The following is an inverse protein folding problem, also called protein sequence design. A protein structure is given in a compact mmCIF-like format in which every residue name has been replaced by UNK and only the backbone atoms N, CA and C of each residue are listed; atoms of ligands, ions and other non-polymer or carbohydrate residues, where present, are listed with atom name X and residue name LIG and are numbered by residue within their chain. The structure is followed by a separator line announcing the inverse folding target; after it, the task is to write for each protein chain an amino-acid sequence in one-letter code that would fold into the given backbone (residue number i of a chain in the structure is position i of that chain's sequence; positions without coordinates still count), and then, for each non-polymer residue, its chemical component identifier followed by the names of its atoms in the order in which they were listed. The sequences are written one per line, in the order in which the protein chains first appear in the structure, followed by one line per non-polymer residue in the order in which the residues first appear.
data_IF_285924040929
#
_entry.id   IF_285924040929
#
_cell.length_a   1.000
_cell.length_b   1.000
_cell.length_c   1.000
_cell.angle_alpha   90.00
_cell.angle_beta   90.00
_cell.angle_gamma   90.00
#
_symmetry.space_group_name_H-M   'P 1'
#
loop_
_entity.id
_entity.type
_entity.pdbx_description
1 polymer ?
#
# COMPACT_ATOMS: atom_id res chain seq x y z
N UNK A 1 -16.38 -6.16 28.87
CA UNK A 1 -17.66 -4.78 29.04
C UNK A 1 -18.58 -4.78 29.07
N UNK A 2 -19.94 -4.78 30.12
CA UNK A 2 -20.85 -4.40 29.63
C UNK A 2 -21.18 -3.29 28.89
N UNK A 3 -22.34 -3.31 28.76
CA UNK A 3 -23.56 -2.33 27.98
C UNK A 3 -23.34 -0.75 28.58
N UNK A 4 -23.76 -0.73 29.78
CA UNK A 4 -23.84 0.58 30.58
C UNK A 4 -22.41 1.29 30.24
N UNK A 5 -21.54 0.32 30.64
CA UNK A 5 -20.09 1.37 30.69
C UNK A 5 -19.59 1.27 28.97
N UNK A 6 -19.83 0.78 28.19
CA UNK A 6 -19.81 1.05 26.81
C UNK A 6 -20.33 2.54 26.73
N UNK A 7 -21.77 2.65 26.90
CA UNK A 7 -22.78 3.68 26.47
C UNK A 7 -21.96 5.28 27.81
N UNK A 8 -21.45 4.91 28.27
CA UNK A 8 -20.85 5.53 29.41
C UNK A 8 -19.44 6.63 28.58
N UNK A 9 -18.31 5.18 28.58
CA UNK A 9 -17.58 6.19 27.28
C UNK A 9 -17.79 6.58 26.58
N UNK A 10 -18.86 5.94 25.08
CA UNK A 10 -19.24 6.26 24.02
C UNK A 10 -19.98 7.90 24.41
N UNK A 11 -20.78 8.31 25.27
CA UNK A 11 -21.62 9.55 26.04
C UNK A 11 -20.28 10.34 26.31
N UNK A 12 -19.41 10.30 27.05
CA UNK A 12 -18.31 11.13 27.42
C UNK A 12 -17.56 11.39 26.71
N UNK A 13 -17.04 10.52 25.17
CA UNK A 13 -16.64 10.46 24.27
C UNK A 13 -16.69 11.92 23.26
N UNK A 14 -18.40 11.18 23.21
CA UNK A 14 -18.81 12.38 22.38
C UNK A 14 -19.32 13.63 22.55
N UNK A 15 -19.32 14.12 24.26
CA UNK A 15 -19.38 15.50 24.85
C UNK A 15 -18.17 15.89 25.01
N UNK A 16 -16.87 15.38 24.33
CA UNK A 16 -15.87 15.88 24.90
C UNK A 16 -15.00 16.11 26.20
N UNK A 17 -15.78 15.31 27.27
CA UNK A 17 -14.92 14.72 28.38
C UNK A 17 -14.28 13.96 28.11
N UNK A 18 -13.65 13.17 27.53
CA UNK A 18 -12.73 11.90 27.11
C UNK A 18 -12.01 12.46 26.12
N UNK A 19 -10.25 12.74 25.99
CA UNK A 19 -9.22 12.65 25.32
C UNK A 19 -9.50 11.74 24.18
N UNK A 20 -9.46 10.47 25.00
CA UNK A 20 -8.35 9.48 24.42
C UNK A 20 -9.89 8.28 24.31
N UNK A 21 -10.07 7.07 23.46
CA UNK A 21 -10.67 5.93 23.24
C UNK A 21 -9.74 5.12 22.63
N UNK A 22 -9.37 3.90 23.41
CA UNK A 22 -9.11 2.94 23.07
C UNK A 22 -10.34 1.54 22.57
N UNK A 23 -9.86 1.49 21.64
CA UNK A 23 -11.04 0.10 20.87
C UNK A 23 -10.98 -0.52 19.91
N UNK A 24 -11.74 -1.71 19.38
CA UNK A 24 -11.69 -2.61 18.76
C UNK A 24 -12.78 -1.86 17.67
N UNK A 25 -12.48 -2.82 16.35
CA UNK A 25 -13.70 -2.73 15.25
C UNK A 25 -15.29 -2.03 16.43
N UNK A 26 -15.61 -3.07 17.27
CA UNK A 26 -17.06 -2.98 17.55
C UNK A 26 -17.38 -1.44 18.36
N UNK A 27 -16.54 -0.41 18.63
CA UNK A 27 -16.55 0.78 18.65
C UNK A 27 -16.97 1.50 17.48
N UNK A 28 -16.98 1.40 16.45
CA UNK A 28 -16.92 2.20 15.31
C UNK A 28 -18.92 2.14 15.33
N UNK A 29 -19.92 1.56 15.26
CA UNK A 29 -20.99 1.66 14.66
C UNK A 29 -21.48 3.35 15.86
N UNK A 30 -21.37 4.68 15.86
CA UNK A 30 -22.32 5.87 16.56
C UNK A 30 -21.01 6.54 17.35
N UNK A 31 -19.99 6.80 16.58
CA UNK A 31 -19.09 7.81 17.24
C UNK A 31 -19.17 8.79 16.58
N UNK A 32 -20.45 10.03 16.99
CA UNK A 32 -20.81 11.52 16.15
C UNK A 32 -20.23 12.81 17.20
N UNK A 33 -18.69 13.01 16.81
CA UNK A 33 -17.97 13.99 17.29
C UNK A 33 -17.05 14.87 16.37
N UNK A 34 -17.28 15.33 16.30
CA UNK A 34 -17.07 16.17 14.77
C UNK A 34 -15.55 16.58 14.97
N UNK A 35 -15.10 16.79 16.55
CA UNK A 35 -14.11 17.73 16.27
C UNK A 35 -12.47 16.52 16.73
N UNK A 36 -12.59 15.13 16.22
CA UNK A 36 -11.95 14.08 16.65
C UNK A 36 -10.37 14.21 15.59
N UNK A 37 -9.54 14.85 16.32
CA UNK A 37 -8.39 14.98 15.84
C UNK A 37 -7.41 14.03 15.09
N UNK A 38 -7.36 12.43 15.90
CA UNK A 38 -6.93 11.61 15.43
C UNK A 38 -7.14 10.45 15.35
N UNK A 39 -7.11 9.68 14.71
CA UNK A 39 -7.32 8.07 14.22
C UNK A 39 -6.41 7.08 13.90
N UNK A 40 -5.79 6.26 15.51
CA UNK A 40 -4.54 5.62 15.05
C UNK A 40 -5.03 4.19 14.81
N UNK A 41 -4.50 3.46 14.06
CA UNK A 41 -4.83 2.29 14.42
C UNK A 41 -3.15 1.17 14.16
N UNK A 42 -2.78 0.87 15.77
CA UNK A 42 -2.02 0.37 16.15
C UNK A 42 -1.75 -1.46 15.29
N UNK A 43 -2.89 -1.60 14.54
CA UNK A 43 -2.91 -3.23 14.08
C UNK A 43 -3.39 -2.60 12.65
N UNK A 44 -3.14 -3.28 11.56
CA UNK A 44 -4.09 -2.58 10.03
C UNK A 44 -4.99 -3.24 10.17
N UNK A 45 -6.24 -2.84 10.00
CA UNK A 45 -7.55 -3.51 9.71
C UNK A 45 -7.78 -4.39 8.93
N UNK A 46 -9.08 -4.87 8.50
CA UNK A 46 -9.31 -5.87 7.49
C UNK A 46 -9.34 -5.76 6.28
N UNK A 47 -9.52 -4.22 5.44
CA UNK A 47 -9.24 -3.93 4.55
C UNK A 47 -8.99 -2.76 4.26
N UNK A 48 -8.96 -2.07 3.23
CA UNK A 48 -9.04 -0.55 2.82
C UNK A 48 -10.25 0.44 2.87
N UNK A 49 -11.16 -0.14 2.63
CA UNK A 49 -13.11 0.46 3.25
C UNK A 49 -12.91 0.27 4.59
N UNK A 50 -12.55 -0.97 5.58
CA UNK A 50 -12.52 -0.40 6.74
C UNK A 50 -11.19 0.39 7.42
N UNK A 51 -10.58 0.63 6.86
CA UNK A 51 -9.34 1.56 7.08
C UNK A 51 -10.22 3.30 7.03
N UNK A 52 -10.49 3.42 5.44
CA UNK A 52 -11.27 4.21 5.01
C UNK A 52 -12.20 4.97 5.94
N UNK A 53 -13.15 3.97 6.23
CA UNK A 53 -14.66 4.56 7.22
C UNK A 53 -13.99 4.44 8.58
N UNK A 54 -12.93 3.95 8.82
CA UNK A 54 -12.41 4.56 10.44
C UNK A 54 -11.54 5.53 10.62
N UNK A 55 -10.84 5.90 9.71
CA UNK A 55 -9.78 7.03 9.66
C UNK A 55 -11.06 8.18 9.15
N UNK A 56 -12.17 8.18 8.18
CA UNK A 56 -13.04 9.26 7.83
C UNK A 56 -13.81 9.57 9.64
N UNK A 57 -13.34 9.53 10.56
CA UNK A 57 -14.09 9.77 11.86
C UNK A 57 -13.28 10.94 12.19
N UNK A 58 -11.81 11.19 11.73
CA UNK A 58 -11.33 12.57 12.28
C UNK A 58 -11.42 13.67 11.24
N UNK A 59 -11.78 14.97 11.94
CA UNK A 59 -11.89 16.19 10.96
C UNK A 59 -13.36 16.51 10.62
N UNK A 60 -13.85 16.07 11.13
CA UNK A 60 -15.45 15.89 10.26
C UNK A 60 -16.47 17.43 10.55
N UNK A 61 -15.22 18.35 11.37
CA UNK A 61 -15.28 19.87 11.36
C UNK A 61 -14.46 20.62 10.43
N UNK A 62 -13.98 19.64 9.72
CA UNK A 62 -12.65 20.24 8.65
C UNK A 62 -11.97 21.05 8.92
N UNK A 63 -11.32 21.05 9.93
CA UNK A 63 -10.00 20.74 10.84
C UNK A 63 -9.49 20.22 10.84
N UNK A 64 -7.72 20.73 10.59
CA UNK A 64 -6.73 19.43 10.45
C UNK A 64 -6.20 18.23 11.42
N UNK A 65 -6.31 16.93 10.69
CA UNK A 65 -6.39 15.96 11.44
C UNK A 65 -5.35 14.73 10.70
N UNK A 66 -4.93 13.80 11.77
CA UNK A 66 -4.05 12.43 11.26
C UNK A 66 -4.47 11.52 11.41
N UNK A 67 -4.90 10.59 10.20
CA UNK A 67 -4.57 9.36 10.31
C UNK A 67 -3.39 8.83 10.66
N UNK A 68 -3.51 7.60 11.45
CA UNK A 68 -1.78 6.76 11.55
C UNK A 68 -2.18 5.78 11.33
N UNK A 69 -1.86 5.12 10.07
CA UNK A 69 -1.22 3.18 10.34
C UNK A 69 -0.16 2.83 10.70
N UNK A 70 -0.17 2.23 11.86
CA UNK A 70 0.81 1.43 11.71
C UNK A 70 1.13 -0.34 11.97
N UNK A 71 2.17 0.15 11.01
CA UNK A 71 2.68 -1.55 10.35
C UNK A 71 3.51 -2.41 11.29
N UNK A 72 3.49 -3.85 10.85
CA UNK A 72 4.58 -4.51 11.75
C UNK A 72 4.74 -5.86 10.84
N UNK A 73 6.03 -6.25 11.02
CA UNK A 73 6.24 -7.76 10.03
C UNK A 73 5.04 -8.85 10.74
N UNK A 74 5.10 -9.01 12.14
CA UNK A 74 3.99 -9.51 12.83
C UNK A 74 2.77 -9.93 12.62
N UNK A 75 1.69 -8.59 11.75
CA UNK A 75 0.54 -8.56 11.69
C UNK A 75 0.12 -9.52 10.32
N UNK A 76 1.01 -9.59 9.75
CA UNK A 76 0.77 -10.57 8.65
C UNK A 76 0.42 -11.96 8.89
N UNK A 77 1.09 -12.42 9.73
CA UNK A 77 0.69 -13.98 10.76
C UNK A 77 -0.47 -13.36 11.77
N UNK A 78 -0.44 -12.63 12.24
CA UNK A 78 -1.98 -12.58 13.03
C UNK A 78 -3.20 -12.74 12.37
N UNK A 79 -3.23 -11.50 11.17
CA UNK A 79 -4.24 -11.57 10.14
C UNK A 79 -4.66 -13.06 9.68
N UNK A 80 -3.49 -13.59 9.18
CA UNK A 80 -4.00 -14.79 8.75
C UNK A 80 -4.54 -15.40 9.50
N UNK A 81 -3.92 -15.98 10.88
CA UNK A 81 -4.79 -16.75 11.90
C UNK A 81 -5.90 -16.42 11.74
N UNK A 82 -6.15 -15.24 12.43
CA UNK A 82 -7.34 -14.40 12.44
C UNK A 82 -8.34 -14.40 11.77
N UNK A 83 -8.39 -14.76 10.31
CA UNK A 83 -9.12 -15.36 8.81
C UNK A 83 -9.02 -16.89 9.22
N UNK A 84 -8.58 -17.67 9.37
CA UNK A 84 -8.62 -19.06 9.57
C UNK A 84 -9.17 -19.14 10.27
N UNK A 85 -9.73 -18.79 11.63
CA UNK A 85 -10.23 -19.33 12.81
C UNK A 85 -11.84 -19.00 12.75
N UNK A 86 -11.67 -17.70 11.94
CA UNK A 86 -13.72 -17.40 11.69
C UNK A 86 -14.12 -16.77 13.34
N UNK A 87 -15.43 -16.82 12.93
CA UNK A 87 -16.00 -15.90 14.80
C UNK A 87 -16.71 -17.09 14.88
N UNK A 88 -16.80 -17.44 15.94
CA UNK A 88 -18.10 -18.25 16.67
C UNK A 88 -17.03 -19.61 16.32
N UNK A 89 -16.07 -20.14 16.79
CA UNK A 89 -15.51 -21.59 16.60
C UNK A 89 -15.81 -22.32 15.55
N UNK A 90 -16.66 -21.94 15.03
CA UNK A 90 -16.60 -22.83 13.10
C UNK A 90 -15.76 -22.29 12.29
N UNK A 91 -14.75 -23.74 11.62
CA UNK A 91 -13.55 -23.08 10.36
C UNK A 91 -14.90 -22.33 9.10
N UNK A 92 -13.97 -21.18 8.81
CA UNK A 92 -14.91 -20.16 7.73
C UNK A 92 -14.83 -21.22 6.34
N UNK A 93 -15.66 -21.18 5.45
CA UNK A 93 -15.59 -21.08 3.94
C UNK A 93 -14.09 -21.12 3.80
N UNK A 94 -13.56 -21.64 2.65
CA UNK A 94 -11.95 -21.44 1.92
C UNK A 94 -12.54 -20.56 1.05
N UNK A 95 -13.11 -20.13 0.45
CA UNK A 95 -13.39 -18.68 -0.38
C UNK A 95 -13.92 -17.59 0.31
N UNK A 96 -14.18 -17.55 1.48
CA UNK A 96 -14.45 -16.29 2.42
C UNK A 96 -12.70 -16.11 3.00
N UNK A 97 -12.20 -17.00 2.97
CA UNK A 97 -10.96 -16.86 3.96
C UNK A 97 -10.12 -16.34 2.64
N UNK A 98 -10.04 -16.78 1.43
CA UNK A 98 -9.44 -15.97 0.64
C UNK A 98 -9.57 -15.12 0.19
N UNK A 99 -10.64 -14.32 0.24
CA UNK A 99 -11.32 -13.17 -0.47
C UNK A 99 -10.84 -12.26 1.00
N UNK A 100 -11.34 -12.36 2.17
CA UNK A 100 -10.60 -11.52 2.98
C UNK A 100 -9.40 -11.30 3.17
N UNK A 101 -8.39 -12.45 3.04
CA UNK A 101 -6.54 -12.34 2.97
C UNK A 101 -6.38 -11.70 1.52
N UNK A 102 -7.26 -11.66 0.34
CA UNK A 102 -7.25 -10.62 -0.92
C UNK A 102 -6.87 -8.89 -0.89
N UNK A 103 -8.29 -9.11 0.78
CA UNK A 103 -8.43 -7.13 0.83
C UNK A 103 -7.50 -6.99 1.72
N UNK A 104 -7.16 -8.00 2.57
CA UNK A 104 -6.33 -7.33 3.71
C UNK A 104 -4.60 -7.62 2.85
N UNK A 105 -4.16 -7.91 1.95
CA UNK A 105 -3.23 -7.93 0.77
C UNK A 105 -3.15 -6.69 0.15
N UNK A 106 -4.45 -5.75 -0.23
CA UNK A 106 -4.76 -4.54 -0.66
C UNK A 106 -4.54 -4.00 0.29
N UNK A 107 -4.51 -3.66 1.24
CA UNK A 107 -4.75 -2.82 2.46
C UNK A 107 -3.12 -2.64 2.67
N UNK A 108 -2.73 -3.63 2.74
CA UNK A 108 -0.70 -4.08 2.73
C UNK A 108 0.38 -3.03 1.95
N UNK A 109 -0.62 -3.26 0.34
CA UNK A 109 -0.05 -2.60 -0.67
C UNK A 109 -0.01 -1.28 -0.48
N UNK A 110 -1.54 -0.88 0.33
CA UNK A 110 -1.70 1.18 0.30
C UNK A 110 -0.62 1.46 1.18
N UNK A 111 -0.64 0.42 2.33
CA UNK A 111 0.21 1.01 3.36
C UNK A 111 2.12 0.88 2.73
N UNK A 112 2.23 0.25 2.23
CA UNK A 112 3.79 -0.05 1.88
C UNK A 112 4.02 1.11 0.36
N UNK A 113 2.66 1.48 0.00
CA UNK A 113 2.65 2.49 -1.55
C UNK A 113 3.87 3.54 -1.17
N UNK A 114 4.48 3.94 -2.54
CA UNK A 114 5.43 4.66 -2.50
C UNK A 114 4.84 6.70 -3.47
N UNK A 115 3.56 5.80 -3.24
CA UNK A 115 2.63 7.23 -4.17
C UNK A 115 2.09 8.09 -3.12
N UNK A 116 1.39 9.18 -3.41
CA UNK A 116 0.32 9.82 -2.94
C UNK A 116 -0.61 8.84 -2.04
N UNK A 117 -0.72 8.86 -0.41
CA UNK A 117 -2.09 7.96 -0.33
C UNK A 117 -3.00 8.17 -0.56
N UNK A 118 -3.70 9.42 -0.54
CA UNK A 118 -5.08 9.75 -1.05
C UNK A 118 -5.19 9.60 -2.76
N UNK A 119 -4.38 9.78 -3.37
CA UNK A 119 -4.19 9.24 -4.67
C UNK A 119 -4.91 8.03 -4.80
N UNK A 120 -4.44 6.98 -4.03
CA UNK A 120 -4.14 5.37 -4.16
C UNK A 120 -5.12 4.89 -3.56
N UNK A 121 -5.77 5.92 -2.51
CA UNK A 121 -7.37 5.77 -2.08
C UNK A 121 -9.06 5.76 -3.32
N UNK A 122 -8.56 7.11 -3.91
CA UNK A 122 -9.22 7.12 -5.18
C UNK A 122 -9.29 6.12 -6.55
N UNK A 123 -7.76 5.97 -6.30
CA UNK A 123 -8.04 4.30 -7.21
C UNK A 123 -8.15 3.34 -6.84
N UNK A 124 -8.57 3.08 -5.85
CA UNK A 124 -8.91 1.67 -5.27
C UNK A 124 -10.60 2.00 -5.19
N UNK A 125 -11.16 3.18 -5.01
CA UNK A 125 -12.54 2.87 -4.85
C UNK A 125 -12.92 3.29 -6.70
N UNK A 126 -12.32 4.00 -8.04
CA UNK A 126 -12.52 3.68 -8.93
C UNK A 126 -12.52 5.27 -9.69
N UNK A 127 -12.31 5.76 -8.44
CA UNK A 127 -12.73 7.30 -8.57
C UNK A 127 -11.00 8.15 -9.24
N UNK A 128 -10.42 7.21 -10.38
CA UNK A 128 -9.06 7.62 -10.97
C UNK A 128 -8.80 8.93 -11.68
N UNK A 129 -9.63 9.50 -12.25
CA UNK A 129 -10.19 11.14 -12.73
C UNK A 129 -10.11 12.10 -11.63
N UNK A 130 -10.65 12.18 -10.10
CA UNK A 130 -10.58 13.05 -9.52
C UNK A 130 -8.92 12.93 -8.67
N UNK A 131 -7.83 12.07 -8.90
CA UNK A 131 -6.63 12.05 -8.52
C UNK A 131 -5.80 13.44 -8.86
N UNK A 132 -5.38 13.90 -7.54
CA UNK A 132 -4.68 15.40 -7.64
C UNK A 132 -3.34 15.57 -7.57
N UNK A 133 -2.94 14.35 -8.39
CA UNK A 133 -1.22 14.46 -8.48
C UNK A 133 -0.45 14.36 -7.42
N UNK A 134 -0.45 14.46 -6.33
CA UNK A 134 0.00 14.43 -4.48
C UNK A 134 -1.21 15.29 -3.98
N UNK A 135 -1.78 14.93 -3.03
CA UNK A 135 -2.31 15.67 -1.92
C UNK A 135 -1.91 16.66 -1.19
N UNK A 136 0.01 16.38 -1.13
CA UNK A 136 -0.04 17.91 -0.13
C UNK A 136 0.39 17.42 1.27
N UNK A 137 -0.72 16.76 1.34
CA UNK A 137 -0.51 16.64 3.05
C UNK A 137 -0.66 15.05 3.39
N UNK A 138 -0.27 14.25 3.14
CA UNK A 138 0.43 12.86 3.37
C UNK A 138 1.75 12.82 3.72
N UNK A 139 2.06 11.61 4.51
CA UNK A 139 3.24 11.15 4.48
C UNK A 139 4.45 11.16 3.62
N UNK A 140 3.54 10.52 2.37
CA UNK A 140 4.15 10.15 1.09
C UNK A 140 4.70 11.60 0.38
N UNK A 141 3.62 12.54 0.20
CA UNK A 141 3.68 13.68 -0.16
C UNK A 141 4.84 14.90 0.72
N UNK A 142 4.63 14.37 1.46
CA UNK A 142 5.59 15.63 2.83
C UNK A 142 7.07 15.24 2.24
N UNK A 143 7.40 13.76 2.46
CA UNK A 143 8.63 13.11 2.62
C UNK A 143 9.45 13.65 1.00
N UNK A 144 8.63 13.47 0.06
CA UNK A 144 8.54 14.14 -1.59
C UNK A 144 8.77 15.35 -1.69
N UNK A 145 8.10 16.41 -0.68
CA UNK A 145 8.33 17.70 -0.58
C UNK A 145 9.58 18.43 -0.21
N UNK A 146 9.49 17.54 1.12
CA UNK A 146 10.81 17.77 2.18
C UNK A 146 12.31 18.33 1.62
N UNK A 147 12.38 17.16 0.30
CA UNK A 147 13.54 17.82 -0.51
C UNK A 147 15.04 17.00 0.26
N UNK A 148 14.70 16.69 1.51
CA UNK A 148 16.24 16.84 2.55
C UNK A 148 16.30 15.28 2.89
N UNK A 149 17.44 15.33 2.34
CA UNK A 149 17.68 13.13 2.64
C UNK A 149 17.53 12.03 1.34
N UNK A 150 16.58 12.27 0.57
CA UNK A 150 16.15 11.20 -0.32
C UNK A 150 17.27 11.29 -1.95
N UNK A 151 16.68 10.76 -2.56
CA UNK A 151 17.92 10.26 -3.49
C UNK A 151 17.39 11.24 -4.85
N UNK A 152 18.21 11.67 -5.84
CA UNK A 152 18.13 13.09 -6.78
C UNK A 152 16.82 12.38 -7.70
N UNK A 153 15.98 13.41 -7.70
CA UNK A 153 14.34 13.20 -8.95
C UNK A 153 14.69 12.72 -9.81
N UNK A 154 16.30 12.85 -10.87
CA UNK A 154 16.61 12.23 -12.03
C UNK A 154 16.52 11.15 -11.71
N UNK A 155 17.71 10.51 -10.62
CA UNK A 155 17.34 9.14 -10.51
C UNK A 155 16.89 8.34 -10.45
N UNK A 156 15.56 8.81 -9.27
CA UNK A 156 14.41 7.96 -9.01
C UNK A 156 14.00 8.14 -10.47
N UNK A 157 13.46 9.16 -11.50
CA UNK A 157 12.22 8.94 -12.33
C UNK A 157 13.45 7.66 -13.41
N UNK A 158 14.77 8.15 -13.69
CA UNK A 158 15.39 6.92 -14.27
C UNK A 158 15.18 5.42 -13.44
N UNK A 159 15.05 5.05 -12.75
CA UNK A 159 14.89 3.94 -11.98
C UNK A 159 13.10 3.25 -12.34
N UNK A 160 12.53 4.36 -11.89
CA UNK A 160 11.40 3.73 -12.31
C UNK A 160 10.89 3.44 -13.56
N UNK A 161 11.57 4.11 -14.58
CA UNK A 161 11.14 4.23 -15.73
C UNK A 161 11.68 2.96 -16.50
N UNK A 162 12.79 2.21 -16.12
CA UNK A 162 13.80 1.11 -16.20
C UNK A 162 12.56 0.11 -15.59
N UNK A 163 12.22 0.39 -14.41
CA UNK A 163 10.99 -0.38 -13.97
C UNK A 163 9.71 -0.86 -15.20
N UNK A 164 9.60 0.28 -15.29
CA UNK A 164 8.27 0.34 -16.14
C UNK A 164 8.76 -0.07 -17.79
N UNK A 165 9.66 0.08 -18.10
CA UNK A 165 10.13 -0.77 -19.86
C UNK A 165 10.51 -2.17 -19.28
N UNK A 166 10.41 -3.01 -18.29
CA UNK A 166 10.69 -4.18 -18.13
C UNK A 166 9.43 -4.47 -18.40
N UNK A 167 7.95 -3.85 -17.30
CA UNK A 167 6.87 -4.13 -17.32
C UNK A 167 6.51 -4.15 -19.08
N UNK A 168 7.13 -3.25 -19.84
CA UNK A 168 6.73 -2.77 -21.16
C UNK A 168 7.07 -4.73 -22.07
N UNK A 169 8.06 -4.81 -21.46
CA UNK A 169 9.09 -5.32 -22.63
C UNK A 169 8.48 -7.36 -21.81
N UNK A 170 7.90 -7.48 -21.36
CA UNK A 170 7.29 -8.34 -20.61
C UNK A 170 5.70 -9.08 -21.59
N UNK A 171 5.57 -8.05 -21.66
CA UNK A 171 4.14 -7.58 -22.83
C UNK A 171 2.75 -8.25 -22.23
N UNK A 172 2.44 -8.19 -21.11
CA UNK A 172 1.67 -9.00 -20.31
C UNK A 172 1.54 -10.66 -20.61
N UNK A 173 2.86 -10.96 -20.42
CA UNK A 173 2.44 -12.25 -20.87
C UNK A 173 3.36 -13.08 -19.41
N UNK A 174 3.68 -12.34 -18.48
CA UNK A 174 4.56 -12.60 -17.17
C UNK A 174 3.95 -11.87 -15.72
N UNK A 175 4.18 -12.47 -14.76
CA UNK A 175 3.81 -11.22 -13.76
C UNK A 175 4.87 -10.55 -12.89
N UNK A 176 4.89 -10.27 -11.87
CA UNK A 176 5.91 -9.20 -11.02
C UNK A 176 7.25 -9.96 -10.81
N UNK A 177 7.22 -11.49 -10.32
CA UNK A 177 8.20 -12.10 -10.53
C UNK A 177 9.34 -12.43 -11.27
N UNK A 178 8.64 -12.15 -12.66
CA UNK A 178 9.69 -12.12 -14.00
C UNK A 178 10.34 -11.28 -14.34
N UNK A 179 9.44 -9.93 -14.14
CA UNK A 179 10.37 -8.51 -14.36
C UNK A 179 11.20 -8.20 -13.48
N UNK A 180 10.90 -8.11 -12.42
CA UNK A 180 12.09 -8.37 -11.51
C UNK A 180 13.10 -9.00 -11.38
N UNK A 181 13.33 -10.39 -11.81
CA UNK A 181 14.20 -10.63 -12.32
C UNK A 181 14.52 -10.53 -13.69
N UNK A 182 13.92 -9.71 -14.62
CA UNK A 182 14.37 -9.69 -15.98
C UNK A 182 15.56 -8.19 -15.56
N UNK A 183 14.75 -7.27 -14.61
CA UNK A 183 15.48 -6.03 -14.11
C UNK A 183 17.02 -6.50 -13.32
N UNK A 184 17.06 -7.63 -12.59
CA UNK A 184 17.85 -7.85 -11.98
C UNK A 184 18.87 -8.53 -12.78
N UNK A 185 18.79 -9.06 -13.13
CA UNK A 185 19.87 -10.03 -14.29
C UNK A 185 19.52 -11.31 -14.30
N UNK A 186 18.51 -11.95 -13.39
CA UNK A 186 18.83 -13.14 -12.82
C UNK A 186 18.45 -14.16 -13.59
N UNK A 187 19.15 -15.65 -13.73
CA UNK A 187 18.63 -16.52 -14.80
C UNK A 187 16.95 -16.83 -14.60
N UNK A 188 16.30 -16.61 -15.81
CA UNK A 188 14.79 -17.34 -15.70
C UNK A 188 14.82 -18.40 -17.04
N UNK A 189 14.55 -19.74 -17.39
CA UNK A 189 14.66 -20.72 -18.24
C UNK A 189 13.23 -19.83 -19.01
N UNK A 190 11.89 -19.19 -18.58
CA UNK A 190 11.24 -19.02 -19.26
C UNK A 190 11.33 -17.36 -20.05
N UNK A 191 12.11 -16.56 -19.11
CA UNK A 191 13.10 -15.25 -20.11
C UNK A 191 13.90 -15.47 -21.02
N UNK A 192 14.41 -16.64 -20.98
CA UNK A 192 15.83 -16.81 -22.10
C UNK A 192 14.91 -17.66 -23.02
N UNK A 193 13.96 -18.29 -23.10
CA UNK A 193 12.88 -19.00 -24.07
C UNK A 193 12.40 -18.09 -24.74
N UNK A 194 11.91 -16.80 -24.02
CA UNK A 194 11.35 -15.74 -24.93
C UNK A 194 12.44 -14.56 -25.59
N UNK A 195 13.67 -14.81 -25.19
CA UNK A 195 14.78 -13.97 -25.62
C UNK A 195 15.06 -12.69 -24.84
N UNK A 196 14.49 -12.53 -23.31
CA UNK A 196 14.24 -11.42 -22.70
C UNK A 196 15.82 -11.49 -21.86
N UNK A 197 16.72 -12.20 -21.61
CA UNK A 197 17.65 -12.62 -21.52
C UNK A 197 18.71 -11.84 -22.12
N UNK A 198 18.11 -11.32 -23.64
CA UNK A 198 18.89 -10.52 -24.23
C UNK A 198 18.64 -9.37 -25.03
N UNK A 199 17.78 -8.66 -24.17
CA UNK A 199 17.03 -7.50 -24.63
C UNK A 199 18.17 -6.42 -23.25
N UNK A 200 18.69 -4.84 -23.92
CA UNK A 200 18.80 -3.64 -22.95
C UNK A 200 18.75 -3.57 -21.52
N UNK A 201 17.26 -4.50 -21.25
CA UNK A 201 16.55 -4.38 -20.01
C UNK A 201 16.81 -5.47 -18.97
N UNK A 202 17.36 -6.49 -19.63
CA UNK A 202 17.90 -7.43 -18.81
C UNK A 202 18.71 -6.82 -18.00
N UNK A 203 19.08 -6.92 -16.37
CA UNK A 203 20.34 -6.40 -15.56
C UNK A 203 20.35 -5.11 -15.38
N UNK A 204 19.30 -4.31 -15.34
CA UNK A 204 19.21 -2.87 -15.80
C UNK A 204 19.36 -2.07 -14.71
N UNK A 205 18.93 -2.71 -13.35
CA UNK A 205 18.62 -2.92 -12.25
C UNK A 205 19.72 -3.74 -11.22
N UNK A 206 20.68 -4.02 -11.69
CA UNK A 206 21.59 -4.98 -11.05
C UNK A 206 21.82 -5.08 -9.64
N UNK A 207 22.28 -3.09 -9.44
CA UNK A 207 22.44 -3.01 -8.00
C UNK A 207 21.22 -3.15 -7.10
N UNK A 208 19.98 -3.72 -6.80
CA UNK A 208 19.16 -4.31 -6.28
C UNK A 208 18.66 -5.43 -6.32
N UNK A 209 18.56 -6.06 -5.28
CA UNK A 209 18.51 -7.34 -5.39
C UNK A 209 16.51 -7.45 -5.79
N UNK A 210 16.46 -9.09 -5.97
CA UNK A 210 14.97 -8.84 -6.32
C UNK A 210 13.54 -8.68 -5.35
N UNK A 211 14.19 -9.09 -4.14
CA UNK A 211 13.03 -8.09 -3.25
C UNK A 211 12.61 -6.89 -3.04
N UNK A 212 13.75 -6.41 -3.55
CA UNK A 212 13.81 -4.61 -3.27
C UNK A 212 13.25 -4.20 -4.62
N UNK A 213 12.94 -5.20 -6.22
CA UNK A 213 12.77 -4.97 -7.13
C UNK A 213 11.23 -5.37 -7.04
N UNK A 214 10.80 -6.71 -6.71
CA UNK A 214 9.51 -6.73 -6.42
C UNK A 214 8.53 -5.21 -5.34
N UNK A 215 9.47 -5.02 -4.38
CA UNK A 215 8.86 -3.58 -3.92
C UNK A 215 8.34 -2.36 -4.76
N UNK A 216 9.43 -2.53 -5.48
CA UNK A 216 9.43 -1.10 -7.05
C UNK A 216 8.54 -1.25 -7.71
N UNK A 217 7.94 -2.41 -7.60
CA UNK A 217 6.91 -2.83 -9.30
C UNK A 217 5.78 -2.54 -8.39
N UNK A 218 5.14 -3.13 -7.21
CA UNK A 218 4.32 -3.16 -6.40
C UNK A 218 3.98 -1.79 -6.01
N UNK A 219 4.87 -0.93 -5.67
CA UNK A 219 4.77 0.62 -5.25
C UNK A 219 4.52 1.16 -7.02
N UNK A 220 4.88 0.71 -8.14
CA UNK A 220 4.46 1.23 -9.39
C UNK A 220 2.71 0.44 -9.60
N UNK A 221 2.33 -0.04 -9.74
CA UNK A 221 1.05 -0.91 -8.97
C UNK A 221 -0.03 0.12 -8.33
N UNK A 222 0.47 0.02 -7.17
CA UNK A 222 0.06 1.09 -6.03
C UNK A 222 -0.38 2.52 -6.78
N UNK A 223 0.47 2.78 -7.56
CA UNK A 223 0.90 4.08 -7.93
C UNK A 223 -0.39 4.37 -9.45
N UNK A 224 -0.34 3.09 -10.28
CA UNK A 224 -1.45 3.08 -11.25
C UNK A 224 -1.00 3.10 -12.34
N UNK A 225 0.47 3.09 -12.42
CA UNK A 225 1.68 2.99 -13.36
C UNK A 225 1.36 1.52 -14.09
N UNK A 226 1.40 0.43 -13.13
CA UNK A 226 0.83 -1.01 -13.72
C UNK A 226 -0.14 -1.60 -12.93
N UNK A 227 -0.36 -2.82 -13.79
CA UNK A 227 -1.79 -3.49 -12.78
C UNK A 227 -1.60 -4.86 -13.48
N UNK A 228 -2.65 -5.93 -12.71
CA UNK A 228 -2.61 -7.06 -13.21
C UNK A 228 -4.79 -7.23 -14.62
N UNK A 229 -3.80 -8.08 -15.12
CA UNK A 229 -4.81 -8.72 -16.16
C UNK A 229 -4.70 -10.20 -15.59
N UNK A 230 -5.93 -10.65 -15.92
CA UNK A 230 -6.53 -12.16 -16.02
C UNK A 230 -6.49 -12.84 -14.55
N UNK A 231 -7.64 -13.36 -13.87
CA UNK A 231 -8.13 -14.33 -13.11
C UNK A 231 -7.07 -15.36 -12.71
N UNK A 232 -6.43 -16.08 -13.03
CA UNK A 232 -6.33 -17.38 -12.17
C UNK A 232 -4.28 -17.47 -12.53
N UNK A 233 -3.86 -16.68 -13.34
CA UNK A 233 -2.19 -16.52 -13.36
C UNK A 233 -2.37 -14.82 -14.08
N UNK A 234 -2.28 -13.97 -12.96
CA UNK A 234 -2.25 -12.57 -13.16
C UNK A 234 -0.68 -12.05 -13.49
N UNK A 235 -1.08 -11.57 -15.34
CA UNK A 235 0.04 -11.21 -16.07
C UNK A 235 0.12 -9.58 -15.56
N UNK A 236 1.28 -9.01 -15.28
CA UNK A 236 1.62 -7.10 -14.84
C UNK A 236 1.49 -6.49 -16.69
N UNK A 237 0.88 -5.61 -16.47
CA UNK A 237 0.99 -5.03 -17.72
C UNK A 237 1.08 -3.44 -17.65
N UNK A 238 1.11 -2.45 -18.24
CA UNK A 238 1.49 -1.33 -18.30
C UNK A 238 -0.24 -0.23 -18.51
N UNK A 239 -0.50 0.91 -17.21
CA UNK A 239 -1.74 1.37 -17.30
C UNK A 239 -1.09 2.87 -18.57
N UNK A 240 -2.26 2.99 -19.36
CA UNK A 240 -1.83 4.55 -20.21
C UNK A 240 -1.09 5.44 -19.11
N UNK A 241 -1.50 5.70 -18.07
CA UNK A 241 -0.47 6.69 -17.13
C UNK A 241 1.11 6.21 -16.94
N UNK A 242 1.40 4.62 -16.88
CA UNK A 242 2.54 4.43 -16.80
C UNK A 242 3.27 4.31 -18.00
N UNK A 243 2.25 4.39 -19.33
CA UNK A 243 3.42 4.46 -20.46
C UNK A 243 3.82 5.87 -20.15
N UNK A 244 2.96 6.56 -20.08
CA UNK A 244 3.24 8.18 -19.86
C UNK A 244 4.66 8.43 -19.63
N UNK A 245 4.38 8.05 -18.10
CA UNK A 245 5.79 7.98 -16.65
C UNK A 245 6.85 7.28 -17.76
N UNK A 246 6.74 6.00 -18.36
CA UNK A 246 7.97 5.36 -18.72
C UNK A 246 8.42 6.29 -19.97
N UNK A 247 7.63 6.94 -20.39
CA UNK A 247 7.91 7.23 -21.59
C UNK A 247 8.76 8.93 -21.40
N UNK A 248 8.75 9.33 -19.87
CA UNK A 248 9.14 10.50 -19.40
C UNK A 248 8.25 11.95 -19.59
N UNK A 249 6.75 11.38 -20.18
CA UNK A 249 5.55 12.81 -20.66
C UNK A 249 5.14 13.36 -19.17
N UNK A 250 4.80 12.58 -17.88
CA UNK A 250 4.94 12.72 -16.65
C UNK A 250 5.96 12.40 -15.88
N UNK A 251 6.11 13.09 -14.33
CA UNK A 251 7.19 12.87 -13.71
C UNK A 251 6.83 12.04 -12.95
N UNK A 252 7.61 11.03 -12.27
CA UNK A 252 7.93 9.85 -11.00
C UNK A 252 7.71 10.37 -10.02
N UNK A 253 6.81 10.77 -9.46
CA UNK A 253 6.85 11.07 -8.55
C UNK A 253 6.40 9.64 -7.55
N UNK A 254 7.48 9.29 -7.19
CA UNK A 254 7.68 8.04 -6.15
C UNK A 254 8.71 8.14 -5.09
N UNK A 255 8.38 7.64 -4.13
CA UNK A 255 9.14 7.14 -2.80
C UNK A 255 9.91 5.68 -3.78
N UNK A 256 11.28 5.83 -3.78
CA UNK A 256 11.94 4.37 -3.62
C UNK A 256 11.94 3.63 -2.55
N UNK A 257 11.58 2.23 -2.82
CA UNK A 257 11.85 1.47 -1.33
C UNK A 257 13.05 1.49 -0.85
N UNK A 258 12.82 1.69 0.25
CA UNK A 258 14.36 1.95 1.49
C UNK A 258 15.17 0.40 1.12
N UNK A 259 16.53 0.61 0.74
CA UNK A 259 17.70 -0.49 0.66
C UNK A 259 17.91 -1.36 2.02
N UNK A 260 18.05 -0.46 2.65
CA UNK A 260 17.98 -1.44 4.22
C UNK A 260 16.50 -1.67 4.77
N UNK A 261 16.12 -2.87 5.16
CA UNK A 261 15.23 -3.34 6.17
C UNK A 261 15.53 -2.50 7.49
N UNK A 262 14.58 -1.76 7.80
CA UNK A 262 14.74 -1.41 9.09
C UNK A 262 14.90 -2.43 10.20
N UNK A 263 16.14 -1.94 11.04
CA UNK A 263 16.47 -3.42 12.46
C UNK A 263 15.46 -2.58 13.43
N UNK A 264 14.62 -3.62 13.87
CA UNK A 264 14.21 -3.57 14.80
C UNK A 264 14.64 -2.87 15.84
N UNK A 265 13.94 -1.59 17.06
CA UNK A 265 15.13 -0.97 18.02
C UNK A 265 15.22 -2.68 19.06
N UNK A 266 16.56 -3.13 18.78
CA UNK A 266 17.19 -3.97 19.84
C UNK A 266 16.34 -3.66 21.33
N UNK A 267 15.59 -4.19 22.02
CA UNK A 267 15.03 -3.78 23.01
C UNK A 267 15.92 -3.36 24.08
N UNK A 268 16.00 -2.42 24.61
CA UNK A 268 16.76 -2.27 25.90
C UNK A 268 16.08 -2.87 26.87
N UNK A 269 17.31 -4.06 27.55
CA UNK A 269 17.41 -5.03 28.72
C UNK A 269 17.25 -3.72 29.93
#
# INVERSE_FOLDING_TARGET
MDGAHRDAVQGGFSRGETEVVVATNAFGMGIDRPDVRAVIHLAPPGSIEAYYQEVGRAGRDGADCQGLLLVSPGDMALRRRLIERGGDGQAPDPAVVQHKWELFLELMRYAEGGSCRHDAVLRYFGDEEETLAGCGHCDVCLRLEAGDQGPDPKAVSTTVRKALSAVARIHGRFGLGAAAKLLRGAPDPRLARAGLDRTRTHGTLSEHSEDWLLRLLRRCVTAGWADFQGCDRPVIVLTEAGRAVMRGERPAKLLLPPTAVPRAPTART
#
